data_IF_293406411270
#
_entry.id   IF_293406411270
#
_cell.length_a   1.000
_cell.length_b   1.000
_cell.length_c   1.000
_cell.angle_alpha   90.00
_cell.angle_beta   90.00
_cell.angle_gamma   90.00
#
_symmetry.space_group_name_H-M   'P 1'
#
loop_
_entity.id
_entity.type
_entity.pdbx_description
1 polymer ?
#
# COMPACT_ATOMS: atom_id res chain seq x y z
N UNK A 1 -1.97 0.90 -9.35
CA UNK A 1 -3.67 1.11 -8.26
C UNK A 1 -3.50 1.86 -7.00
N UNK A 2 -2.20 2.48 -6.91
CA UNK A 2 -2.15 3.53 -6.02
C UNK A 2 -2.15 4.70 -6.57
N UNK A 3 -1.23 5.44 -7.72
CA UNK A 3 -1.02 6.34 -8.30
C UNK A 3 -1.94 7.38 -8.22
N UNK A 4 -3.08 7.30 -7.93
CA UNK A 4 -4.18 8.46 -7.59
C UNK A 4 -4.55 8.70 -6.16
N UNK A 5 -3.75 8.07 -5.11
CA UNK A 5 -3.84 8.40 -4.42
C UNK A 5 -2.43 9.21 -3.84
N UNK A 6 -2.08 10.24 -4.21
CA UNK A 6 -1.04 11.14 -3.92
C UNK A 6 -1.68 12.10 -3.44
N UNK A 7 -0.72 12.95 -2.17
CA UNK A 7 -0.82 13.51 -1.40
C UNK A 7 -1.21 15.49 -1.72
N UNK A 8 0.14 15.61 -2.10
CA UNK A 8 0.29 17.20 -2.38
C UNK A 8 0.15 16.96 -3.99
N UNK A 9 1.16 16.21 -4.51
CA UNK A 9 1.76 16.56 -6.37
C UNK A 9 1.44 15.08 -6.39
N UNK A 10 0.90 15.30 -7.89
CA UNK A 10 0.76 14.13 -8.99
C UNK A 10 1.64 13.83 -9.23
N UNK A 11 1.76 12.14 -9.03
CA UNK A 11 2.90 11.61 -9.40
C UNK A 11 3.07 11.61 -11.19
N UNK A 12 3.94 11.15 -11.59
CA UNK A 12 4.45 11.43 -12.80
C UNK A 12 3.79 10.89 -13.87
N UNK A 13 3.67 11.48 -15.34
CA UNK A 13 2.81 10.59 -16.15
C UNK A 13 3.00 9.16 -16.27
N UNK A 14 2.19 8.03 -16.30
CA UNK A 14 2.22 6.56 -16.05
C UNK A 14 2.88 6.21 -17.57
N UNK A 15 3.66 4.58 -17.54
CA UNK A 15 4.17 4.29 -18.67
C UNK A 15 3.28 4.70 -19.82
N UNK A 16 2.37 4.02 -19.49
CA UNK A 16 1.16 3.91 -20.72
C UNK A 16 0.83 5.57 -21.66
N UNK A 17 0.73 6.58 -20.34
CA UNK A 17 0.43 7.90 -21.47
C UNK A 17 1.89 8.12 -22.00
N UNK A 18 2.83 7.60 -21.46
CA UNK A 18 4.27 8.23 -22.02
C UNK A 18 4.69 7.29 -23.42
N UNK A 19 4.36 6.22 -23.29
CA UNK A 19 4.31 5.74 -24.75
C UNK A 19 4.09 6.06 -25.98
N UNK A 20 2.80 7.33 -25.57
CA UNK A 20 2.71 7.80 -27.17
C UNK A 20 4.11 8.74 -27.39
N UNK A 21 4.60 9.24 -26.80
CA UNK A 21 6.06 9.81 -27.13
C UNK A 21 7.12 9.09 -27.74
N UNK A 22 7.22 7.16 -27.36
CA UNK A 22 8.09 6.44 -27.57
C UNK A 22 7.45 5.42 -28.80
N UNK A 23 7.64 5.83 -30.25
CA UNK A 23 7.71 4.64 -31.23
C UNK A 23 7.62 3.16 -30.70
N UNK A 24 7.09 2.75 -31.15
CA UNK A 24 6.83 0.99 -30.98
C UNK A 24 6.72 0.66 -29.06
N UNK A 25 6.48 1.39 -28.42
CA UNK A 25 6.78 1.22 -27.16
C UNK A 25 5.42 0.06 -26.57
N UNK A 26 4.04 0.74 -27.32
CA UNK A 26 2.82 0.02 -26.69
C UNK A 26 2.90 -1.37 -26.95
N UNK A 27 3.40 -2.03 -28.10
CA UNK A 27 3.53 -3.26 -28.38
C UNK A 27 4.06 -4.15 -27.06
N UNK A 28 4.83 -3.44 -26.51
CA UNK A 28 6.00 -4.01 -24.97
C UNK A 28 4.99 -3.73 -23.26
N UNK A 29 4.09 -2.82 -23.64
CA UNK A 29 3.14 -2.02 -22.70
C UNK A 29 2.40 -2.94 -21.91
N UNK A 30 2.29 -3.67 -20.72
CA UNK A 30 0.62 -4.00 -19.94
C UNK A 30 0.60 -2.95 -18.87
N UNK A 31 -0.56 -1.92 -19.09
CA UNK A 31 -1.10 -1.41 -18.10
C UNK A 31 -2.40 -2.11 -17.16
N UNK A 32 -2.01 -2.64 -15.86
CA UNK A 32 -2.99 -3.20 -15.12
C UNK A 32 -4.18 -1.95 -13.95
N UNK A 33 -5.36 -1.71 -14.25
CA UNK A 33 -5.47 -1.03 -13.23
C UNK A 33 -6.77 -1.59 -12.73
N UNK A 34 -7.09 -0.95 -11.75
CA UNK A 34 -8.28 -1.16 -10.17
C UNK A 34 -8.66 -0.57 -9.51
N UNK A 35 -10.10 -0.90 -9.29
CA UNK A 35 -11.03 0.41 -8.52
C UNK A 35 -11.11 -0.09 -7.32
N UNK A 36 -10.19 -1.17 -6.66
CA UNK A 36 -10.11 -1.67 -5.28
C UNK A 36 -9.25 -0.47 -4.12
N UNK A 37 -8.59 0.14 -4.41
CA UNK A 37 -8.03 1.25 -3.68
C UNK A 37 -8.55 2.37 -3.85
N UNK A 38 -9.00 2.96 -4.81
CA UNK A 38 -9.56 4.54 -5.27
C UNK A 38 -11.40 4.64 -5.55
N UNK A 39 -12.23 3.41 -5.56
CA UNK A 39 -13.57 3.29 -5.42
C UNK A 39 -13.92 2.33 -4.46
N UNK A 40 -13.76 1.11 -4.15
CA UNK A 40 -14.00 -0.12 -3.36
C UNK A 40 -13.37 -1.74 -4.06
N UNK A 41 -12.83 -1.76 -2.68
CA UNK A 41 -12.21 -3.53 -2.76
C UNK A 41 -13.20 -4.55 -3.24
N UNK A 42 -14.33 -4.16 -2.75
CA UNK A 42 -15.75 -5.33 -2.26
C UNK A 42 -16.84 -5.66 -3.92
N UNK A 43 -15.98 -4.48 -4.90
CA UNK A 43 -16.61 -4.69 -6.37
C UNK A 43 -15.74 -5.58 -7.52
N UNK A 44 -14.57 -6.07 -6.97
CA UNK A 44 -13.04 -6.89 -7.62
C UNK A 44 -13.34 -6.06 -9.03
N UNK A 45 -13.52 -5.17 -9.52
CA UNK A 45 -13.12 -4.72 -10.86
C UNK A 45 -11.84 -3.98 -10.75
N UNK A 46 -11.79 -4.98 -11.75
CA UNK A 46 -10.17 -4.47 -12.29
C UNK A 46 -10.11 -4.39 -14.18
N UNK A 47 -9.23 -3.87 -14.82
CA UNK A 47 -9.02 -4.15 -16.11
C UNK A 47 -7.27 -4.00 -16.25
N UNK A 48 -7.49 -4.35 -17.55
CA UNK A 48 -5.63 -4.82 -18.52
C UNK A 48 -5.95 -4.10 -19.65
N UNK A 49 -4.92 -3.04 -20.05
CA UNK A 49 -4.30 -2.73 -21.91
C UNK A 49 -3.46 -3.37 -22.23
N UNK A 50 -3.38 -3.70 -23.16
CA UNK A 50 -2.04 -4.68 -23.34
C UNK A 50 -2.10 -4.67 -25.17
N UNK A 51 -0.79 -5.16 -25.16
CA UNK A 51 -0.86 -5.23 -27.25
C UNK A 51 -2.23 -6.87 -27.54
N UNK A 52 -2.76 -6.54 -28.56
CA UNK A 52 -3.56 -7.59 -29.31
C UNK A 52 -3.32 -8.87 -28.69
N UNK A 53 -2.14 -9.11 -29.10
CA UNK A 53 -1.84 -10.75 -28.91
C UNK A 53 -2.10 -11.27 -27.21
N UNK A 54 -0.95 -10.59 -26.68
CA UNK A 54 -1.64 -10.87 -25.24
C UNK A 54 -2.49 -10.65 -24.57
N UNK A 55 -3.49 -9.73 -24.88
CA UNK A 55 -4.88 -9.28 -24.75
C UNK A 55 -6.04 -10.53 -24.88
N UNK A 56 -5.56 -11.43 -26.14
CA UNK A 56 -6.35 -11.86 -26.47
C UNK A 56 -6.40 -13.83 -25.59
N UNK A 57 -4.88 -13.90 -25.33
CA UNK A 57 -4.35 -15.01 -24.51
C UNK A 57 -4.94 -14.53 -22.47
N UNK A 58 -5.14 -13.32 -22.19
CA UNK A 58 -5.67 -12.94 -21.06
C UNK A 58 -7.12 -13.35 -21.03
N UNK A 59 -7.65 -12.84 -22.29
CA UNK A 59 -9.24 -13.18 -22.20
C UNK A 59 -9.59 -14.81 -22.12
N UNK A 60 -8.99 -15.51 -22.56
CA UNK A 60 -8.87 -17.00 -22.74
C UNK A 60 -8.86 -17.12 -21.33
N UNK A 61 -7.70 -17.02 -20.85
CA UNK A 61 -7.42 -17.63 -19.35
C UNK A 61 -8.16 -16.82 -18.21
N UNK A 62 -9.34 -15.59 -18.37
CA UNK A 62 -9.94 -15.25 -17.65
C UNK A 62 -11.28 -16.19 -18.00
N UNK A 63 -11.26 -16.49 -19.33
CA UNK A 63 -12.96 -17.01 -19.67
C UNK A 63 -12.78 -18.54 -18.78
N UNK A 64 -11.55 -19.02 -18.50
CA UNK A 64 -11.33 -20.48 -18.00
C UNK A 64 -11.35 -20.40 -16.54
N UNK A 65 -10.90 -19.03 -16.08
CA UNK A 65 -10.48 -19.12 -14.56
C UNK A 65 -11.88 -18.53 -13.67
N UNK A 66 -12.56 -17.88 -14.21
CA UNK A 66 -14.52 -17.19 -13.39
C UNK A 66 -15.04 -16.13 -14.43
N UNK A 67 -14.33 -17.08 -15.77
CA UNK A 67 -15.51 -16.44 -16.56
C UNK A 67 -15.62 -15.48 -17.21
N UNK A 68 -16.11 -13.90 -16.00
CA UNK A 68 -16.13 -13.07 -16.20
C UNK A 68 -16.16 -12.07 -14.72
N UNK A 69 -16.17 -10.84 -14.51
CA UNK A 69 -16.45 -10.19 -13.24
C UNK A 69 -17.79 -9.66 -13.62
N UNK A 70 -17.96 -9.81 -12.26
CA UNK A 70 -19.61 -9.65 -11.97
C UNK A 70 -20.29 -8.64 -13.20
N UNK A 71 -21.07 -8.79 -14.01
CA UNK A 71 -21.54 -7.36 -14.66
C UNK A 71 -22.46 -6.40 -13.43
N UNK A 72 -23.04 -6.42 -12.61
CA UNK A 72 -23.47 -6.05 -11.65
C UNK A 72 -22.47 -4.77 -10.91
N UNK A 73 -21.42 -5.56 -10.86
CA UNK A 73 -20.70 -4.94 -10.12
C UNK A 73 -19.75 -3.98 -11.39
N UNK A 74 -19.44 -4.08 -12.35
CA UNK A 74 -19.26 -3.16 -13.23
C UNK A 74 -20.38 -2.30 -13.79
N UNK A 75 -21.67 -2.52 -14.13
CA UNK A 75 -22.38 -1.47 -14.34
C UNK A 75 -22.21 -0.39 -13.11
N UNK A 76 -22.48 -0.74 -12.01
CA UNK A 76 -22.40 -0.03 -10.77
C UNK A 76 -21.47 1.00 -10.74
N UNK A 77 -19.77 0.47 -10.97
CA UNK A 77 -18.75 1.10 -10.98
C UNK A 77 -18.88 2.37 -12.55
N UNK A 78 -19.60 1.83 -13.37
CA UNK A 78 -19.39 2.58 -14.90
C UNK A 78 -20.75 3.80 -14.48
N UNK A 79 -21.82 3.69 -13.70
CA UNK A 79 -22.71 4.78 -13.12
C UNK A 79 -22.50 5.48 -12.33
N UNK A 80 -21.74 4.96 -11.22
CA UNK A 80 -20.70 5.92 -10.41
C UNK A 80 -19.87 6.96 -10.88
N UNK A 81 -18.61 6.31 -11.88
CA UNK A 81 -18.17 7.09 -12.83
C UNK A 81 -18.85 8.48 -13.80
N UNK A 82 -19.86 7.61 -14.38
CA UNK A 82 -20.59 8.61 -15.02
C UNK A 82 -21.23 9.46 -14.18
N UNK A 83 -22.07 9.23 -13.27
CA UNK A 83 -21.93 10.25 -12.22
C UNK A 83 -21.00 11.53 -12.19
N UNK A 84 -20.10 11.50 -12.26
CA UNK A 84 -18.90 12.64 -12.00
C UNK A 84 -18.56 12.41 -10.00
N UNK A 85 -18.84 11.48 -9.73
CA UNK A 85 -18.41 11.44 -8.55
C UNK A 85 -16.98 11.25 -8.03
N UNK A 86 -16.58 10.52 -8.58
CA UNK A 86 -14.82 10.08 -8.70
C UNK A 86 -13.99 11.04 -8.05
N UNK A 87 -13.66 12.35 -9.05
CA UNK A 87 -12.62 13.53 -8.24
C UNK A 87 -12.99 13.43 -6.71
N UNK A 88 -14.55 14.08 -6.40
CA UNK A 88 -14.41 14.66 -5.22
C UNK A 88 -14.26 13.39 -4.06
N UNK A 89 -14.47 12.12 -4.46
CA UNK A 89 -14.10 11.30 -3.31
C UNK A 89 -12.57 11.03 -3.52
N UNK A 90 -11.79 11.11 -4.74
CA UNK A 90 -10.72 10.95 -4.50
C UNK A 90 -9.81 12.08 -3.53
N UNK A 91 -10.15 13.37 -3.89
CA UNK A 91 -9.89 14.73 -3.05
C UNK A 91 -10.20 14.42 -1.20
N UNK A 92 -11.48 13.82 -1.11
CA UNK A 92 -11.59 13.21 0.26
C UNK A 92 -10.82 12.33 0.62
N UNK A 93 -10.15 10.99 0.20
CA UNK A 93 -9.59 10.30 0.36
C UNK A 93 -8.14 10.75 0.31
N UNK A 94 -7.75 11.02 -0.29
CA UNK A 94 -6.42 12.28 -0.79
C UNK A 94 -6.07 13.06 1.10
N UNK A 95 -6.98 13.69 1.23
CA UNK A 95 -6.78 14.40 2.53
C UNK A 95 -6.79 13.27 3.82
N UNK A 96 -7.81 12.98 3.70
CA UNK A 96 -8.15 11.78 5.23
C UNK A 96 -6.77 10.68 5.21
N UNK A 97 -5.58 10.85 4.28
CA UNK A 97 -5.10 9.40 4.10
C UNK A 97 -3.31 10.26 4.39
N UNK A 98 -3.56 11.60 3.89
CA UNK A 98 -2.61 12.68 4.04
C UNK A 98 -2.38 13.02 5.57
N UNK A 99 -3.12 13.10 6.18
CA UNK A 99 -3.34 13.29 7.60
C UNK A 99 -2.99 12.13 8.36
N UNK A 100 -3.67 11.12 8.34
CA UNK A 100 -3.05 9.69 9.20
C UNK A 100 -2.04 9.35 8.39
N UNK A 101 -1.24 9.56 7.31
CA UNK A 101 0.08 9.03 6.77
C UNK A 101 1.46 10.25 7.90
N UNK A 102 0.68 11.49 7.83
CA UNK A 102 1.04 12.23 8.85
C UNK A 102 1.65 11.75 10.25
N UNK A 103 -0.01 11.77 10.85
CA UNK A 103 0.32 11.19 12.35
C UNK A 103 1.21 10.01 12.41
N UNK A 104 1.02 8.72 11.56
CA UNK A 104 1.66 7.88 11.54
C UNK A 104 3.33 7.91 11.72
N UNK A 105 3.48 9.02 10.95
CA UNK A 105 5.31 8.76 10.60
C UNK A 105 5.91 9.75 11.94
N UNK A 106 5.20 10.85 12.37
CA UNK A 106 5.36 11.80 13.29
C UNK A 106 5.48 10.64 14.54
N UNK A 107 4.58 9.93 15.13
CA UNK A 107 4.31 9.03 15.92
C UNK A 107 5.62 8.05 15.78
N UNK A 108 5.90 7.41 14.65
CA UNK A 108 7.16 6.92 14.69
C UNK A 108 8.58 7.28 14.76
N UNK A 109 8.78 8.71 14.53
CA UNK A 109 10.19 8.96 15.11
C UNK A 109 9.84 9.37 16.40
N UNK A 110 8.40 10.20 16.74
CA UNK A 110 8.78 10.45 18.40
C UNK A 110 9.02 9.55 19.39
N UNK A 111 7.91 7.84 19.09
CA UNK A 111 8.25 6.61 19.80
C UNK A 111 9.29 5.85 19.45
N UNK A 112 9.53 5.72 18.54
CA UNK A 112 10.53 4.26 18.22
C UNK A 112 12.01 5.54 17.90
N UNK A 113 11.83 6.66 17.48
CA UNK A 113 13.50 7.31 17.15
C UNK A 113 14.30 6.43 16.27
N UNK A 114 16.10 6.56 16.72
CA UNK A 114 16.64 5.91 15.85
C UNK A 114 16.61 4.29 15.73
N UNK A 115 15.44 3.63 16.36
CA UNK A 115 15.07 2.14 16.44
C UNK A 115 14.79 2.01 14.45
N UNK A 116 14.23 2.49 14.29
CA UNK A 116 13.68 2.65 12.71
C UNK A 116 13.97 3.86 11.94
N UNK A 117 13.68 3.25 11.07
CA UNK A 117 14.23 4.05 9.23
C UNK A 117 12.77 4.04 8.19
N UNK A 118 12.46 5.39 7.73
CA UNK A 118 11.80 5.29 6.77
C UNK A 118 11.46 6.70 5.78
N UNK A 119 10.87 6.47 4.40
CA UNK A 119 10.89 8.13 3.61
C UNK A 119 9.71 8.07 4.02
N UNK A 120 9.51 9.41 3.87
CA UNK A 120 8.06 10.01 4.39
C UNK A 120 6.93 10.03 2.81
N UNK A 121 6.18 8.49 2.90
CA UNK A 121 5.15 8.72 1.70
C UNK A 121 4.60 9.69 1.48
N UNK A 122 4.50 9.90 -0.06
CA UNK A 122 3.91 10.99 -0.54
C UNK A 122 2.32 10.46 -1.42
N UNK A 123 2.16 9.41 -1.05
CA UNK A 123 1.01 9.01 -1.32
C UNK A 123 0.61 7.45 -0.70
N UNK A 124 -0.32 7.11 -0.91
CA UNK A 124 -0.92 5.12 -0.82
C UNK A 124 -1.52 4.91 0.26
N UNK A 125 -0.82 4.13 0.68
CA UNK A 125 -2.14 3.39 1.98
C UNK A 125 -1.02 3.21 3.31
N UNK A 126 0.74 2.71 3.09
CA UNK A 126 1.30 2.28 3.97
C UNK A 126 2.56 3.19 3.67
N UNK A 127 3.31 3.34 4.87
CA UNK A 127 4.58 3.75 5.60
C UNK A 127 5.53 2.00 5.47
N UNK A 128 6.24 2.15 4.62
CA UNK A 128 7.65 1.20 4.20
C UNK A 128 8.70 1.25 5.19
N UNK A 129 9.24 1.10 6.40
CA UNK A 129 10.23 1.40 7.62
C UNK A 129 11.34 0.55 7.31
N UNK A 130 12.23 0.70 8.03
CA UNK A 130 13.14 -0.93 8.47
C UNK A 130 13.65 -0.73 9.71
N UNK A 131 13.94 -1.85 10.60
CA UNK A 131 14.28 -1.59 12.22
C UNK A 131 16.04 -1.45 12.03
N UNK A 132 16.28 -0.56 12.32
CA UNK A 132 17.74 -0.38 12.01
C UNK A 132 18.63 -1.07 13.59
N UNK A 133 18.03 -1.12 14.31
CA UNK A 133 18.88 -2.43 15.41
C UNK A 133 19.94 -1.30 16.31
N UNK A 134 19.28 0.08 16.34
CA UNK A 134 20.33 0.90 17.16
C UNK A 134 19.97 1.07 18.71
N UNK A 135 20.72 1.02 19.76
CA UNK A 135 20.55 0.74 21.08
C UNK A 135 20.48 -1.06 21.55
N UNK A 136 20.92 -1.97 20.34
CA UNK A 136 20.85 -3.04 20.94
C UNK A 136 19.36 -3.81 20.60
N UNK A 137 18.48 -3.27 19.93
CA UNK A 137 16.80 -3.22 19.73
C UNK A 137 17.25 -4.47 18.62
N UNK A 138 15.67 -4.89 18.91
CA UNK A 138 15.04 -6.11 17.96
C UNK A 138 15.42 -5.22 16.26
N UNK A 139 15.91 -6.21 15.52
CA UNK A 139 16.26 -5.71 13.75
C UNK A 139 15.72 -6.39 13.05
N UNK A 140 15.02 -7.86 13.48
CA UNK A 140 14.15 -8.73 12.79
C UNK A 140 12.73 -8.38 12.60
N UNK A 141 12.14 -8.10 11.21
CA UNK A 141 10.72 -7.65 11.17
C UNK A 141 9.93 -9.19 11.64
N UNK A 142 10.31 -10.13 11.69
CA UNK A 142 9.25 -11.23 12.03
C UNK A 142 9.29 -11.21 13.29
N UNK A 143 10.67 -11.47 13.88
CA UNK A 143 10.98 -11.70 15.67
C UNK A 143 9.49 -10.02 16.54
N UNK A 144 10.06 -8.95 15.68
CA UNK A 144 9.60 -8.15 16.54
C UNK A 144 7.66 -7.90 16.07
N UNK A 145 7.34 -8.85 14.82
CA UNK A 145 6.05 -8.69 14.56
C UNK A 145 5.16 -9.22 15.68
N UNK A 146 6.03 -10.84 16.13
CA UNK A 146 5.40 -11.66 17.29
C UNK A 146 5.35 -11.15 18.80
N UNK A 147 6.19 -9.74 18.67
CA UNK A 147 6.43 -9.17 19.96
C UNK A 147 5.15 -7.74 19.99
N UNK A 148 5.24 -7.36 18.57
CA UNK A 148 3.85 -6.38 19.01
C UNK A 148 2.39 -7.13 18.83
N UNK A 149 2.37 -8.41 18.25
CA UNK A 149 0.99 -9.01 18.87
C UNK A 149 0.68 -9.16 19.42
N UNK A 150 1.81 -9.26 20.59
CA UNK A 150 1.66 -9.34 22.10
C UNK A 150 1.87 -8.46 23.27
N UNK A 151 1.66 -7.32 22.18
CA UNK A 151 1.13 -5.96 22.86
C UNK A 151 -0.01 -5.57 22.06
N UNK A 152 -0.89 -6.24 21.30
CA UNK A 152 -2.18 -6.18 20.42
C UNK A 152 -2.44 -5.05 18.93
N UNK A 153 -0.84 -5.02 18.98
CA UNK A 153 -0.72 -4.49 17.57
C UNK A 153 0.07 -5.30 16.35
N UNK A 154 -0.36 -5.29 15.04
CA UNK A 154 -0.21 -5.90 14.01
C UNK A 154 0.39 -4.89 12.98
N UNK A 155 1.41 -5.19 12.53
CA UNK A 155 1.97 -5.01 11.00
C UNK A 155 2.54 -6.57 10.08
N UNK A 156 2.94 -5.76 8.71
CA UNK A 156 3.26 -6.50 7.82
C UNK A 156 4.64 -6.69 7.97
N UNK A 157 5.66 -8.19 8.37
CA UNK A 157 7.11 -8.45 7.95
C UNK A 157 6.64 -7.64 6.32
N UNK A 158 8.51 -7.02 6.15
CA UNK A 158 8.46 -7.00 4.58
C UNK A 158 9.32 -7.54 3.88
N UNK A 159 10.10 -8.81 4.75
CA UNK A 159 10.46 -9.94 3.74
C UNK A 159 10.06 -10.78 2.97
N UNK A 160 8.62 -11.01 2.88
CA UNK A 160 7.63 -11.62 1.74
C UNK A 160 7.78 -10.86 0.32
N UNK A 161 8.20 -9.58 0.39
CA UNK A 161 7.92 -8.56 -0.83
C UNK A 161 9.26 -8.66 -1.72
N UNK A 162 10.18 -9.20 -1.28
CA UNK A 162 11.19 -9.62 -1.87
C UNK A 162 11.57 -10.78 -2.50
N UNK A 163 11.66 -10.78 -4.18
CA UNK A 163 11.87 -12.26 -4.67
C UNK A 163 13.57 -12.80 -4.56
N UNK A 164 14.48 -11.57 -3.84
CA UNK A 164 15.58 -12.66 -4.13
C UNK A 164 16.24 -11.96 -2.46
N UNK A 165 16.68 -12.78 -1.68
CA UNK A 165 17.63 -11.67 -0.88
C UNK A 165 16.94 -11.01 0.25
N UNK A 166 16.14 -11.27 0.35
CA UNK A 166 14.97 -10.54 1.74
C UNK A 166 15.65 -9.72 2.82
N UNK A 167 15.53 -8.19 2.66
CA UNK A 167 15.91 -7.53 4.28
C UNK A 167 14.96 -8.03 5.38
N UNK A 168 15.22 -8.33 6.06
CA UNK A 168 14.23 -9.15 7.03
C UNK A 168 13.86 -7.98 8.21
N UNK A 169 14.43 -6.86 7.90
CA UNK A 169 14.91 -5.58 8.52
C UNK A 169 13.07 -4.21 8.64
N UNK A 170 13.25 -4.95 7.31
CA UNK A 170 11.78 -4.14 6.75
C UNK A 170 10.35 -4.57 7.68
N UNK A 171 9.02 -3.21 7.53
CA UNK A 171 8.32 -3.50 8.03
C UNK A 171 7.38 -2.10 6.86
N UNK A 172 5.99 -3.39 6.56
CA UNK A 172 4.77 -2.32 6.01
C UNK A 172 4.07 -1.85 7.36
N UNK A 173 3.29 -0.73 7.30
CA UNK A 173 2.35 -0.08 8.42
C UNK A 173 1.34 0.32 7.33
N UNK A 174 0.20 0.61 8.08
CA UNK A 174 -0.90 0.74 7.14
C UNK A 174 -1.95 1.87 7.83
N UNK A 175 -1.72 2.80 7.22
CA UNK A 175 -2.60 4.22 7.74
C UNK A 175 -4.27 4.10 7.39
N UNK A 176 -4.50 3.46 6.28
CA UNK A 176 -5.68 3.28 5.57
C UNK A 176 -7.25 3.33 6.37
N UNK A 177 -6.90 1.97 7.20
CA UNK A 177 -8.07 1.47 8.18
C UNK A 177 -8.42 2.39 9.45
N UNK A 178 -7.59 2.61 10.17
CA UNK A 178 -7.91 3.33 11.45
C UNK A 178 -7.55 4.90 11.55
N UNK A 179 -8.30 5.30 12.34
CA UNK A 179 -8.27 6.80 12.63
C UNK A 179 -7.02 6.94 13.25
N UNK A 180 -6.68 8.84 13.97
CA UNK A 180 -5.54 8.84 14.31
C UNK A 180 -5.29 8.52 15.45
N UNK A 181 -6.60 8.68 16.34
CA UNK A 181 -6.33 7.84 17.77
C UNK A 181 -5.64 6.70 17.83
N UNK A 182 -6.26 5.54 16.85
CA UNK A 182 -6.04 4.08 16.79
C UNK A 182 -4.33 3.94 16.26
N UNK A 183 -3.91 5.24 15.29
CA UNK A 183 -2.35 5.21 14.92
C UNK A 183 -2.04 5.09 16.18
N UNK A 184 -1.69 6.40 17.13
CA UNK A 184 -1.31 6.69 18.22
C UNK A 184 -0.99 5.69 18.97
N UNK A 185 -1.90 5.17 19.28
CA UNK A 185 -2.30 3.83 20.17
C UNK A 185 -1.16 2.75 19.68
N UNK A 186 -1.35 2.79 18.26
CA UNK A 186 -0.12 1.22 17.74
C UNK A 186 0.45 1.74 17.90
N UNK A 187 1.28 2.61 17.74
CA UNK A 187 2.76 3.31 17.69
C UNK A 187 3.22 3.46 18.92
N UNK A 188 2.73 3.22 20.02
CA UNK A 188 2.73 3.70 21.37
C UNK A 188 3.01 2.13 22.07
N UNK A 189 1.62 1.11 21.59
CA UNK A 189 2.40 -0.22 21.82
C UNK A 189 3.46 -0.98 21.01
N UNK A 190 3.81 -0.37 20.04
CA UNK A 190 5.02 -0.95 19.28
C UNK A 190 6.28 0.01 19.90
N UNK A 191 6.15 1.36 20.42
CA UNK A 191 7.22 1.36 21.41
C UNK A 191 7.58 0.42 22.84
N UNK A 192 6.65 -0.68 23.12
CA UNK A 192 6.65 -0.96 24.72
C UNK A 192 7.23 -2.31 24.28
N UNK A 193 6.46 -2.90 22.53
CA UNK A 193 7.25 -4.26 22.21
C UNK A 193 8.78 -4.08 21.64
N UNK A 194 9.22 -2.82 21.20
CA UNK A 194 10.75 -2.55 21.00
C UNK A 194 10.91 -2.50 22.48
N UNK A 195 10.85 -1.58 23.53
CA UNK A 195 11.53 -1.72 24.90
C UNK A 195 11.47 -2.93 25.68
N UNK A 196 10.44 -3.86 25.29
CA UNK A 196 11.10 -5.02 25.77
C UNK A 196 12.07 -6.09 25.10
N UNK A 197 12.12 -5.78 23.82
CA UNK A 197 13.18 -6.38 22.78
C UNK A 197 14.63 -6.32 23.95
N UNK A 198 15.24 -5.22 24.42
CA UNK A 198 16.20 -4.17 25.07
C UNK A 198 16.48 -5.11 26.50
N UNK A 199 15.42 -5.96 26.92
CA UNK A 199 15.90 -6.19 28.25
C UNK A 199 16.64 -7.81 27.95
N UNK A 200 17.68 -8.21 28.29
CA UNK A 200 18.64 -9.18 28.93
C UNK A 200 17.12 -10.37 29.30
N UNK A 201 16.62 -11.33 28.47
CA UNK A 201 16.82 -12.64 29.10
C UNK A 201 17.26 -12.83 30.24
N UNK A 202 16.92 -12.89 31.38
CA UNK A 202 17.27 -13.48 32.46
C UNK A 202 16.47 -15.16 32.84
#
# INVERSE_FOLDING_TARGET
PYGDLYFNEAPPPSLLALSAQVPGSRDWLVHCGSLSKVLSPGLRVGWMIAPPELLSRAVMCKQFSDAHTSTFAQATAAQYLKAGRMPATLDNVRQVYAVRAQTMCDALRQDLGDAISFVQPQGGLFVWASLTGAGGKVKDGNAFAKMAIDKGVAFVPGAPFYCQNPDNSTLRFSFATVGEDKILEGVSRLKQAMDASSSPSS
#
